data_IF_740020867529
#
_entry.id   IF_740020867529
#
_cell.length_a   1.000
_cell.length_b   1.000
_cell.length_c   1.000
_cell.angle_alpha   90.00
_cell.angle_beta   90.00
_cell.angle_gamma   90.00
#
_symmetry.space_group_name_H-M   'P 1'
#
loop_
_entity.id
_entity.type
_entity.pdbx_description
1 polymer ?
#
# COMPACT_ATOMS: atom_id res chain seq x y z
N UNK A 1 -12.32 -17.31 -47.29
CA UNK A 1 -11.94 -16.01 -47.11
C UNK A 1 -10.92 -15.22 -46.19
N UNK A 2 -10.30 -14.95 -46.14
CA UNK A 2 -8.73 -14.63 -45.60
C UNK A 2 -9.32 -13.20 -45.22
N UNK A 3 -8.65 -12.32 -44.06
CA UNK A 3 -9.20 -11.01 -43.67
C UNK A 3 -8.34 -10.09 -44.75
N UNK A 4 -7.74 -10.46 -45.75
CA UNK A 4 -7.72 -9.39 -46.92
C UNK A 4 -8.48 -8.84 -47.73
N UNK A 5 -9.40 -10.18 -47.80
CA UNK A 5 -10.88 -9.67 -48.85
C UNK A 5 -11.78 -8.77 -48.04
N UNK A 6 -12.11 -9.07 -46.97
CA UNK A 6 -13.05 -8.24 -45.89
C UNK A 6 -12.64 -6.84 -45.83
N UNK A 7 -11.32 -6.65 -45.96
CA UNK A 7 -11.21 -5.45 -45.89
C UNK A 7 -11.28 -4.44 -47.44
N UNK A 8 -11.46 -5.08 -47.97
CA UNK A 8 -11.56 -4.53 -49.37
C UNK A 8 -12.94 -4.08 -50.03
N UNK A 9 -13.91 -4.49 -48.63
CA UNK A 9 -15.27 -4.13 -49.14
C UNK A 9 -16.11 -3.44 -47.74
N UNK A 10 -15.28 -2.37 -46.95
CA UNK A 10 -15.29 -1.61 -46.39
C UNK A 10 -16.57 -2.27 -45.04
N UNK A 11 -16.28 -3.96 -44.48
CA UNK A 11 -16.69 -4.26 -43.92
C UNK A 11 -16.12 -3.39 -42.56
N UNK A 12 -16.23 -3.11 -41.72
CA UNK A 12 -15.86 -2.81 -40.31
C UNK A 12 -16.14 -4.31 -39.49
N UNK A 13 -15.01 -5.17 -39.36
CA UNK A 13 -14.55 -5.91 -38.30
C UNK A 13 -14.68 -5.94 -36.88
N UNK A 14 -16.17 -5.83 -36.12
CA UNK A 14 -16.08 -5.46 -35.41
C UNK A 14 -15.40 -6.65 -34.33
N UNK A 15 -14.07 -5.49 -33.33
CA UNK A 15 -13.22 -6.00 -32.73
C UNK A 15 -13.61 -6.88 -31.88
N UNK A 16 -13.74 -8.14 -31.40
CA UNK A 16 -14.40 -9.00 -30.32
C UNK A 16 -14.34 -8.37 -28.72
N UNK A 17 -15.45 -7.71 -28.35
CA UNK A 17 -15.68 -7.43 -26.77
C UNK A 17 -15.47 -8.12 -26.22
N UNK A 18 -14.27 -7.49 -25.67
CA UNK A 18 -13.12 -8.31 -24.65
C UNK A 18 -13.94 -8.72 -23.05
N UNK A 19 -14.84 -9.48 -23.34
CA UNK A 19 -15.24 -10.22 -21.66
C UNK A 19 -14.70 -9.96 -20.25
N UNK A 20 -14.40 -8.71 -20.42
CA UNK A 20 -14.05 -8.11 -18.59
C UNK A 20 -14.29 -9.65 -17.50
N UNK A 21 -13.60 -10.46 -17.52
CA UNK A 21 -13.82 -11.29 -16.65
C UNK A 21 -13.46 -11.23 -15.46
N UNK A 22 -14.19 -10.72 -14.16
CA UNK A 22 -13.63 -9.96 -12.96
C UNK A 22 -13.49 -11.40 -11.99
N UNK A 23 -11.66 -11.31 -11.54
CA UNK A 23 -11.64 -12.25 -10.93
C UNK A 23 -11.57 -12.07 -9.17
N UNK A 24 -12.73 -12.33 -8.80
CA UNK A 24 -13.00 -11.94 -7.46
C UNK A 24 -11.98 -12.78 -6.67
N UNK A 25 -11.40 -13.50 -6.72
CA UNK A 25 -10.58 -14.51 -5.84
C UNK A 25 -9.10 -13.62 -5.55
N UNK A 26 -8.38 -12.94 -6.63
CA UNK A 26 -7.38 -12.28 -6.69
C UNK A 26 -7.41 -10.68 -6.40
N UNK A 27 -8.65 -10.30 -6.75
CA UNK A 27 -9.25 -8.69 -6.26
C UNK A 27 -9.32 -8.65 -4.82
N UNK A 28 -9.99 -9.82 -4.20
CA UNK A 28 -10.17 -9.54 -2.81
C UNK A 28 -9.13 -9.94 -2.05
N UNK A 29 -8.42 -10.53 -2.34
CA UNK A 29 -6.90 -10.59 -1.41
C UNK A 29 -6.40 -9.27 -1.39
N UNK A 30 -6.19 -8.47 -2.53
CA UNK A 30 -5.77 -7.10 -2.96
C UNK A 30 -6.45 -6.06 -2.00
N UNK A 31 -7.92 -6.83 -2.23
CA UNK A 31 -8.74 -5.72 -0.70
C UNK A 31 -8.60 -5.74 0.11
N UNK A 32 -8.56 -7.24 1.13
CA UNK A 32 -8.26 -7.10 2.31
C UNK A 32 -6.53 -6.70 2.30
N UNK A 33 -5.75 -7.14 2.25
CA UNK A 33 -4.38 -6.63 2.29
C UNK A 33 -4.47 -4.85 2.05
N UNK A 34 -5.41 -4.27 1.71
CA UNK A 34 -5.95 -2.98 2.12
C UNK A 34 -6.50 -2.21 3.06
N UNK A 35 -7.40 -3.37 3.54
CA UNK A 35 -7.84 -3.16 4.88
C UNK A 35 -7.06 -3.63 5.84
N UNK A 36 -6.26 -4.70 5.83
CA UNK A 36 -5.44 -4.87 6.76
C UNK A 36 -4.03 -3.28 7.05
N UNK A 37 -3.67 -3.27 6.32
CA UNK A 37 -3.11 -1.76 6.06
C UNK A 37 -3.63 -0.53 6.95
N UNK A 38 -4.69 -0.40 6.35
CA UNK A 38 -5.53 0.78 7.05
C UNK A 38 -6.27 0.66 8.17
N UNK A 39 -6.48 -0.37 9.11
CA UNK A 39 -6.59 -0.63 10.17
C UNK A 39 -5.28 -0.60 10.78
N UNK A 40 -4.68 -1.97 10.31
CA UNK A 40 -3.28 -2.34 11.48
C UNK A 40 -2.45 -1.29 11.54
N UNK A 41 -1.95 -0.76 10.34
CA UNK A 41 -0.87 0.83 10.11
C UNK A 41 -1.45 1.66 11.26
N UNK A 42 -2.48 2.43 11.23
CA UNK A 42 -3.30 3.19 11.30
C UNK A 42 -3.28 3.25 13.04
N UNK A 43 -4.31 2.02 13.14
CA UNK A 43 -4.16 1.27 14.48
C UNK A 43 -2.93 1.60 15.59
N UNK A 44 -2.18 0.75 14.83
CA UNK A 44 -0.54 0.98 15.69
C UNK A 44 -0.34 2.32 16.52
N UNK A 45 -0.51 3.48 14.76
CA UNK A 45 0.25 4.66 15.00
C UNK A 45 -0.72 5.50 16.09
N UNK A 46 -2.24 5.61 15.75
CA UNK A 46 -3.21 5.74 17.02
C UNK A 46 -2.81 5.34 18.48
N UNK A 47 -2.80 3.56 18.65
CA UNK A 47 -2.22 3.92 20.10
C UNK A 47 -1.48 3.93 20.75
N UNK A 48 -0.05 4.81 19.97
CA UNK A 48 0.93 4.99 20.56
C UNK A 48 0.55 6.84 20.53
N UNK A 49 -0.13 7.63 19.71
CA UNK A 49 -0.39 9.26 19.56
C UNK A 49 -1.73 9.21 20.69
N UNK A 50 -2.29 8.48 20.82
CA UNK A 50 -3.47 8.03 22.29
C UNK A 50 -2.51 8.04 24.11
N UNK A 51 -1.30 7.57 23.77
CA UNK A 51 -1.12 7.02 25.06
C UNK A 51 0.20 7.78 25.84
N UNK A 52 0.58 8.64 26.70
CA UNK A 52 1.59 9.24 27.00
C UNK A 52 2.79 8.46 27.75
N UNK A 53 3.77 8.85 28.04
CA UNK A 53 4.92 7.76 28.70
C UNK A 53 4.55 6.87 29.67
N UNK A 54 3.36 7.37 30.26
CA UNK A 54 3.23 6.13 31.61
C UNK A 54 1.63 5.36 31.06
N UNK A 55 1.78 5.30 29.81
CA UNK A 55 0.64 4.72 29.28
C UNK A 55 -1.27 5.26 29.71
N UNK A 56 -0.89 6.29 30.17
CA UNK A 56 -1.85 7.29 30.10
C UNK A 56 -2.62 8.05 29.12
N UNK A 57 -4.45 7.78 28.87
CA UNK A 57 -4.77 8.58 27.78
C UNK A 57 -4.40 9.98 27.94
N UNK A 58 -4.29 10.40 26.92
CA UNK A 58 -3.87 11.86 26.55
C UNK A 58 -5.24 12.33 25.73
N UNK A 59 -5.27 13.77 26.52
CA UNK A 59 -6.19 14.68 25.85
C UNK A 59 -6.04 15.06 24.41
N UNK A 60 -6.96 14.89 23.40
CA UNK A 60 -6.72 15.29 22.15
C UNK A 60 -5.73 16.54 21.77
N UNK A 61 -6.00 17.81 22.83
CA UNK A 61 -5.32 19.13 22.61
C UNK A 61 -3.71 18.73 22.98
N UNK A 62 -3.30 18.05 23.45
CA UNK A 62 -1.75 17.10 23.99
C UNK A 62 -1.25 16.65 22.80
N UNK A 63 -2.01 15.32 21.97
CA UNK A 63 -1.72 14.98 21.16
C UNK A 63 -0.08 15.65 19.92
N UNK A 64 0.87 14.88 20.07
CA UNK A 64 1.38 15.57 18.87
C UNK A 64 0.98 15.06 17.48
N UNK A 65 0.18 15.37 16.92
CA UNK A 65 -0.56 15.50 15.30
C UNK A 65 0.70 14.88 14.69
N UNK A 66 1.74 15.35 14.80
CA UNK A 66 2.93 14.94 13.75
C UNK A 66 3.25 13.40 13.60
N UNK A 67 2.70 12.76 14.12
CA UNK A 67 2.68 11.60 14.12
C UNK A 67 1.89 10.76 12.74
N UNK A 68 0.82 11.56 13.18
CA UNK A 68 -0.40 10.98 12.34
C UNK A 68 0.09 11.46 10.53
N UNK A 69 0.56 12.16 10.18
CA UNK A 69 1.41 12.88 9.08
C UNK A 69 2.93 11.87 8.83
N UNK A 70 3.45 12.19 9.65
CA UNK A 70 4.73 11.23 9.56
C UNK A 70 4.86 9.74 10.26
N UNK A 71 4.07 9.42 10.46
CA UNK A 71 4.13 7.74 11.01
C UNK A 71 5.62 7.35 11.74
N UNK A 72 6.97 7.46 10.36
CA UNK A 72 8.06 7.42 10.53
C UNK A 72 8.94 7.37 12.25
N UNK A 73 8.11 8.92 12.75
CA UNK A 73 8.27 9.08 13.92
C UNK A 73 7.99 8.46 15.36
N UNK A 74 7.74 7.39 14.66
CA UNK A 74 6.75 6.53 16.31
C UNK A 74 7.39 4.96 15.98
N UNK A 75 8.68 4.98 14.92
CA UNK A 75 9.07 3.80 14.67
C UNK A 75 10.08 2.89 16.26
N UNK A 76 10.54 4.00 16.77
CA UNK A 76 11.48 3.26 18.07
C UNK A 76 10.13 2.91 18.87
N UNK A 77 9.34 3.81 19.49
CA UNK A 77 8.06 3.42 20.49
C UNK A 77 7.11 2.24 20.10
N UNK A 78 7.05 1.60 18.49
CA UNK A 78 6.57 0.54 17.81
C UNK A 78 7.09 -0.34 18.15
N UNK A 79 8.45 -0.32 18.08
CA UNK A 79 9.55 -1.62 17.30
C UNK A 79 9.43 -1.72 15.93
N UNK A 80 9.02 -0.48 15.24
CA UNK A 80 9.29 -0.73 13.53
C UNK A 80 7.91 -1.76 13.38
N UNK A 81 7.00 -1.45 14.19
CA UNK A 81 5.91 -2.27 13.69
C UNK A 81 5.00 -2.01 12.50
N UNK A 82 4.41 -0.64 12.33
CA UNK A 82 3.56 0.12 11.51
C UNK A 82 4.64 -0.56 10.01
N UNK A 83 5.88 -0.43 10.20
CA UNK A 83 6.34 -0.69 8.69
C UNK A 83 6.86 -2.22 8.10
N UNK A 84 6.93 -2.84 9.69
CA UNK A 84 7.00 -4.35 9.45
C UNK A 84 5.86 -5.10 8.48
N UNK A 85 4.48 -4.53 9.39
CA UNK A 85 3.00 -4.62 8.66
C UNK A 85 3.27 -4.29 7.16
N UNK A 86 3.28 -3.06 6.82
CA UNK A 86 3.35 -2.93 5.47
C UNK A 86 4.52 -3.78 4.50
N UNK A 87 5.83 -3.96 4.77
CA UNK A 87 6.47 -5.15 4.41
C UNK A 87 5.63 -6.12 4.61
N UNK A 88 5.11 -6.68 5.63
CA UNK A 88 4.87 -8.20 5.05
C UNK A 88 3.64 -7.82 4.32
N UNK A 89 2.49 -7.30 4.26
CA UNK A 89 1.34 -7.17 2.91
C UNK A 89 1.92 -7.01 2.33
N UNK A 90 2.96 -6.07 1.58
CA UNK A 90 3.46 -5.89 0.03
C UNK A 90 3.94 -7.27 -0.21
N UNK A 91 4.93 -7.46 0.91
CA UNK A 91 5.67 -9.31 0.41
C UNK A 91 4.35 -10.31 0.20
N UNK A 92 3.42 -9.94 0.86
CA UNK A 92 1.84 -11.34 0.95
C UNK A 92 1.18 -11.01 -0.61
N UNK A 93 0.89 -9.60 -0.88
CA UNK A 93 0.62 -9.28 -2.44
C UNK A 93 1.11 -9.93 -3.65
N UNK A 94 2.72 -9.26 -3.75
CA UNK A 94 3.94 -9.58 -4.60
C UNK A 94 4.06 -11.14 -4.63
N UNK A 95 3.94 -12.37 -3.58
CA UNK A 95 4.15 -13.47 -3.47
C UNK A 95 2.99 -14.47 -3.95
N UNK A 96 1.85 -13.94 -3.73
CA UNK A 96 0.40 -14.80 -3.73
C UNK A 96 0.10 -14.49 -5.48
N UNK A 97 0.52 -13.33 -5.83
CA UNK A 97 0.16 -12.51 -7.68
C UNK A 97 0.66 -13.94 -8.23
N UNK A 98 0.15 -14.01 -9.18
CA UNK A 98 0.85 -15.52 -10.51
C UNK A 98 1.81 -14.44 -11.54
N UNK A 99 1.93 -13.32 -11.78
CA UNK A 99 2.91 -12.27 -12.02
C UNK A 99 2.77 -11.09 -11.22
N UNK A 100 4.04 -11.60 -10.69
CA UNK A 100 5.04 -10.23 -9.46
C UNK A 100 4.83 -9.08 -9.78
N UNK A 101 4.98 -9.07 -11.11
CA UNK A 101 4.80 -7.14 -11.58
C UNK A 101 3.64 -6.77 -10.99
N UNK A 102 1.76 -7.46 -11.20
CA UNK A 102 0.94 -7.16 -10.52
C UNK A 102 0.43 -6.97 -9.74
N UNK A 103 1.52 -7.58 -8.49
CA UNK A 103 1.74 -7.11 -6.89
C UNK A 103 2.56 -6.23 -6.46
N UNK A 104 3.93 -5.86 -7.27
CA UNK A 104 4.63 -5.07 -6.86
C UNK A 104 3.36 -3.62 -7.75
N UNK A 105 3.11 -3.29 -8.53
CA UNK A 105 1.86 -2.21 -8.94
C UNK A 105 0.64 -2.20 -7.81
N UNK A 106 -0.15 -2.92 -7.44
CA UNK A 106 -0.73 -3.28 -6.30
C UNK A 106 -0.18 -2.36 -4.96
N UNK A 107 0.93 -3.04 -4.71
CA UNK A 107 1.85 -2.65 -3.20
C UNK A 107 2.17 -1.44 -3.53
N UNK A 108 2.66 -0.34 -4.67
CA UNK A 108 3.10 0.97 -4.64
C UNK A 108 1.77 1.62 -4.50
N UNK A 109 1.04 1.17 -4.92
CA UNK A 109 -0.71 1.96 -4.56
C UNK A 109 -1.30 2.20 -3.14
N UNK A 110 -0.59 1.54 -2.32
CA UNK A 110 -0.40 1.72 -1.11
C UNK A 110 0.32 2.90 -0.44
N UNK A 111 1.34 3.27 -1.10
CA UNK A 111 1.64 4.46 -0.25
C UNK A 111 1.28 5.77 -0.18
N UNK A 112 -0.02 5.96 -1.19
CA UNK A 112 -0.67 7.34 -1.70
C UNK A 112 -1.79 6.75 -0.35
N UNK A 113 -1.95 5.86 -0.34
CA UNK A 113 -3.40 5.58 0.39
C UNK A 113 -2.47 5.34 1.72
N UNK A 114 -2.03 4.90 2.13
CA UNK A 114 -1.04 5.07 3.74
C UNK A 114 -1.06 6.79 3.87
N UNK A 115 -1.16 7.68 3.06
CA UNK A 115 -0.48 9.16 2.82
C UNK A 115 -1.97 9.77 3.23
N UNK A 116 -2.89 8.99 2.14
CA UNK A 116 -4.34 9.92 2.11
C UNK A 116 -5.08 9.37 3.45
N UNK A 117 -4.86 8.73 4.00
CA UNK A 117 -5.36 7.89 5.18
C UNK A 117 -5.06 8.44 6.46
N UNK A 118 -3.20 9.11 6.76
CA UNK A 118 -2.83 10.20 7.48
C UNK A 118 -4.00 11.75 7.38
N UNK A 119 -4.44 12.05 6.64
CA UNK A 119 -4.62 13.65 6.60
C UNK A 119 -5.96 12.84 6.57
N UNK A 120 -7.17 11.68 6.84
CA UNK A 120 -8.51 11.57 7.04
C UNK A 120 -8.30 11.51 8.77
N UNK A 121 -7.39 10.76 8.95
CA UNK A 121 -7.16 10.80 10.35
C UNK A 121 -6.66 11.93 11.48
N UNK A 122 -6.24 12.86 10.84
CA UNK A 122 -6.22 14.35 11.09
C UNK A 122 -7.08 15.25 11.13
N UNK A 123 -7.79 15.16 10.08
CA UNK A 123 -8.83 15.55 9.98
C UNK A 123 -10.23 15.33 10.66
N UNK A 124 -10.56 14.05 11.06
CA UNK A 124 -11.38 13.45 12.04
C UNK A 124 -11.24 13.57 13.25
N UNK A 125 -9.31 13.79 13.49
CA UNK A 125 -9.43 13.83 14.97
C UNK A 125 -9.29 15.61 15.37
N UNK A 126 -8.94 16.31 14.57
CA UNK A 126 -8.29 17.96 14.93
C UNK A 126 -9.50 18.80 14.32
N UNK A 127 -10.14 18.30 13.07
CA UNK A 127 -11.30 19.03 12.10
C UNK A 127 -10.24 19.36 10.79
N UNK A 128 -11.22 19.71 10.20
CA UNK A 128 -10.58 20.23 8.75
C UNK A 128 -9.69 21.44 8.76
N UNK A 129 -8.34 20.87 8.08
CA UNK A 129 -7.41 22.60 8.28
C UNK A 129 -6.45 22.12 7.02
N UNK A 130 -5.35 22.98 6.34
CA UNK A 130 -4.67 22.76 5.18
C UNK A 130 -3.38 22.38 6.07
N UNK A 131 -3.22 21.86 7.36
CA UNK A 131 -2.05 21.89 8.19
C UNK A 131 -1.50 20.17 7.62
N UNK A 132 -2.09 19.63 6.90
CA UNK A 132 -1.49 18.19 6.53
C UNK A 132 -1.28 18.07 5.36
N UNK A 133 -1.43 19.37 4.39
CA UNK A 133 -1.02 19.42 2.88
C UNK A 133 0.65 20.30 3.63
N UNK A 134 0.67 20.98 4.20
CA UNK A 134 1.50 22.23 4.81
C UNK A 134 2.25 20.92 5.57
N UNK A 135 2.59 20.07 6.04
CA UNK A 135 3.40 18.92 6.68
C UNK A 135 3.84 18.12 6.13
N UNK A 136 2.96 17.36 4.94
CA UNK A 136 3.38 16.80 4.06
C UNK A 136 4.55 16.87 2.63
N UNK A 137 3.63 18.44 2.40
CA UNK A 137 4.88 18.90 1.26
C UNK A 137 5.62 20.01 1.21
N UNK A 138 5.36 20.73 2.66
CA UNK A 138 6.11 22.30 2.43
C UNK A 138 7.46 21.91 3.74
N UNK A 139 7.56 20.11 4.52
CA UNK A 139 8.69 20.02 5.28
C UNK A 139 9.44 18.82 4.65
N UNK A 140 10.38 18.90 5.37
CA UNK A 140 11.40 17.77 4.62
C UNK A 140 11.16 16.33 5.17
N UNK A 141 10.55 16.28 6.63
CA UNK A 141 10.11 15.66 7.00
C UNK A 141 8.77 14.72 6.28
N UNK A 142 7.77 15.46 5.42
CA UNK A 142 7.51 15.06 4.52
C UNK A 142 7.86 14.26 3.80
N UNK A 143 8.71 14.73 2.79
CA UNK A 143 9.48 13.86 1.60
C UNK A 143 10.51 12.74 2.11
N UNK A 144 10.91 12.73 3.33
CA UNK A 144 11.66 11.65 4.32
C UNK A 144 10.09 10.48 4.49
N UNK A 145 9.11 10.77 4.80
CA UNK A 145 8.22 9.87 5.22
C UNK A 145 7.87 9.39 3.84
N UNK A 146 7.28 9.85 2.59
CA UNK A 146 7.26 8.97 1.49
C UNK A 146 8.24 8.26 0.79
N UNK A 147 9.99 8.60 1.54
CA UNK A 147 10.85 8.20 0.81
C UNK A 147 10.73 6.49 1.79
N UNK A 148 10.81 6.86 3.20
CA UNK A 148 10.67 5.49 3.70
C UNK A 148 9.25 4.90 3.16
N UNK A 149 8.26 5.07 3.29
CA UNK A 149 7.08 4.52 2.70
C UNK A 149 7.44 3.93 1.40
N UNK A 150 7.78 4.18 0.22
CA UNK A 150 8.47 3.35 -0.97
C UNK A 150 9.16 2.40 -0.53
N UNK A 151 10.51 2.97 0.25
CA UNK A 151 11.53 1.93 0.45
C UNK A 151 10.64 0.62 0.89
N UNK A 152 10.41 0.75 2.05
CA UNK A 152 9.42 -0.31 2.66
C UNK A 152 8.83 -1.52 1.71
N UNK A 153 7.66 -0.33 0.29
CA UNK A 153 7.00 -1.19 -0.06
C UNK A 153 7.73 -1.78 -1.22
N UNK A 154 8.64 -1.32 -1.82
CA UNK A 154 9.89 -1.68 -3.01
C UNK A 154 10.62 -3.28 -2.00
N UNK A 155 11.38 -2.70 -0.94
CA UNK A 155 12.20 -4.11 -0.01
C UNK A 155 10.96 -5.25 -0.14
N UNK A 156 9.85 -4.96 0.43
CA UNK A 156 8.76 -5.80 0.74
C UNK A 156 8.31 -6.54 -0.55
N UNK A 157 7.95 -5.91 -1.50
CA UNK A 157 7.05 -6.25 -2.87
C UNK A 157 8.55 -7.05 -3.75
N UNK A 158 9.31 -6.33 -3.73
CA UNK A 158 10.96 -7.39 -4.26
C UNK A 158 11.16 -8.73 -3.35
N UNK A 159 11.10 -8.49 -2.28
CA UNK A 159 11.40 -9.80 -1.42
C UNK A 159 10.45 -10.89 -1.82
N UNK A 160 9.04 -10.70 -1.79
CA UNK A 160 8.00 -11.55 -2.42
C UNK A 160 8.31 -11.90 -3.32
N UNK A 161 8.97 -11.10 -4.58
CA UNK A 161 8.70 -11.89 -5.85
C UNK A 161 10.17 -13.20 -5.90
N UNK A 162 11.45 -12.41 -5.67
CA UNK A 162 12.55 -12.91 -4.93
C UNK A 162 12.49 -14.72 -4.48
N UNK A 163 11.58 -14.38 -3.34
CA UNK A 163 11.18 -15.96 -2.68
C UNK A 163 10.44 -16.72 -3.53
N UNK A 164 9.19 -16.42 -4.65
CA UNK A 164 8.40 -16.97 -5.36
C UNK A 164 9.82 -17.66 -6.45
N UNK A 165 10.47 -16.72 -7.50
CA UNK A 165 11.10 -17.44 -8.06
C UNK A 165 12.02 -18.26 -7.44
N UNK A 166 12.53 -18.15 -6.55
CA UNK A 166 13.23 -19.50 -5.73
C UNK A 166 12.53 -20.65 -5.52
N UNK A 167 11.50 -20.64 -5.15
CA UNK A 167 10.75 -21.92 -4.93
C UNK A 167 10.83 -22.10 -6.26
N UNK A 168 9.96 -21.54 -7.45
CA UNK A 168 9.52 -22.55 -8.58
C UNK A 168 10.56 -22.53 -9.25
N UNK A 169 12.14 -22.23 -9.08
CA UNK A 169 13.33 -22.84 -9.65
C UNK A 169 13.67 -23.88 -8.75
N UNK A 170 13.56 -24.03 -7.71
CA UNK A 170 13.98 -25.39 -6.73
C UNK A 170 12.50 -26.45 -7.23
N UNK A 171 11.54 -26.29 -7.37
CA UNK A 171 10.66 -27.53 -8.15
C UNK A 171 11.07 -27.52 -9.78
N UNK A 172 11.42 -27.03 -10.32
CA UNK A 172 11.62 -27.25 -11.51
C UNK A 172 13.08 -27.98 -11.48
N UNK A 173 13.86 -28.08 -10.52
CA UNK A 173 14.93 -28.82 -10.40
C UNK A 173 15.07 -30.03 -9.67
N UNK A 174 13.88 -30.14 -9.01
CA UNK A 174 13.35 -31.73 -8.52
C UNK A 174 13.00 -32.47 -9.15
N UNK A 175 12.56 -32.52 -10.62
CA UNK A 175 11.78 -32.64 -11.64
C UNK A 175 13.22 -33.21 -12.76
#
# INVERSE_FOLDING_TARGET
MTEYELKKEGVEVEKPKKRVSIDFGRQGGIFLGYIIIILGFYGIIANTVMMDQFDEWIPFLDMDRTLLIWPYLSLSKNFFLPFLLLFIVCFALTYKEDIPAYGIKASLWLVPIVIAEGFLFYWSMFGMSLEPFILQFLYFEGYLNVMLLFLTVIIGSLSGMLVKKLLEKRKEGAY
#
